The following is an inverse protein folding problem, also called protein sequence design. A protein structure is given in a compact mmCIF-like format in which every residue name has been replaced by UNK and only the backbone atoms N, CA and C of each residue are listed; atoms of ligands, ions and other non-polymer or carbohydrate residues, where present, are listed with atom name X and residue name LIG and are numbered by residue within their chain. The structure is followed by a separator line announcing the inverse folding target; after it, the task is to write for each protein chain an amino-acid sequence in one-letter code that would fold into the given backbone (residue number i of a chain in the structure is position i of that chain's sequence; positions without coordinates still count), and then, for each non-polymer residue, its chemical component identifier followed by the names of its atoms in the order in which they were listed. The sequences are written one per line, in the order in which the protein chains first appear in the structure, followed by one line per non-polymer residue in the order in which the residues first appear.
data_IF_458067966280
#
_entry.id   IF_458067966280
#
_cell.length_a   1.000
_cell.length_b   1.000
_cell.length_c   1.000
_cell.angle_alpha   90.00
_cell.angle_beta   90.00
_cell.angle_gamma   90.00
#
_symmetry.space_group_name_H-M   'P 1'
#
loop_
_entity.id
_entity.type
_entity.pdbx_description
1 polymer ?
#
# COMPACT_ATOMS: atom_id res chain seq x y z
N UNK A 1 -14.66 18.97 4.36
CA UNK A 1 -13.00 18.80 4.69
C UNK A 1 -13.08 17.91 5.28
N UNK A 2 -11.93 16.93 4.89
CA UNK A 2 -11.21 15.76 5.74
C UNK A 2 -10.65 15.69 6.87
N UNK A 3 -11.22 15.66 7.76
CA UNK A 3 -9.96 15.60 8.93
C UNK A 3 -9.81 14.34 9.39
N UNK A 4 -8.17 14.19 8.77
CA UNK A 4 -7.29 13.51 8.90
C UNK A 4 -6.10 13.52 10.51
N UNK A 5 -6.76 12.89 11.29
CA UNK A 5 -6.12 13.09 12.64
C UNK A 5 -5.03 11.79 12.70
N UNK A 6 -3.52 12.88 12.58
CA UNK A 6 -1.80 12.23 12.58
C UNK A 6 -1.81 11.95 14.08
N UNK A 7 -1.24 11.31 14.25
CA UNK A 7 -0.95 11.12 15.83
C UNK A 7 0.30 9.77 16.54
N UNK A 8 1.16 10.06 17.09
CA UNK A 8 2.14 8.65 16.98
C UNK A 8 1.92 8.54 18.80
N UNK A 9 1.71 7.31 19.01
CA UNK A 9 1.06 6.91 20.19
C UNK A 9 1.97 5.94 20.92
N UNK A 10 3.59 5.50 20.60
CA UNK A 10 4.46 5.07 21.37
C UNK A 10 6.12 5.69 21.34
N UNK A 11 6.97 5.68 22.60
CA UNK A 11 8.14 5.55 22.24
C UNK A 11 8.54 4.29 23.08
N UNK A 12 8.32 3.59 23.42
CA UNK A 12 8.73 2.62 24.55
C UNK A 12 8.56 0.57 24.04
N UNK A 13 8.22 0.57 22.95
CA UNK A 13 7.83 -0.92 22.37
C UNK A 13 9.17 -1.12 21.45
N UNK A 14 9.72 -2.36 21.51
CA UNK A 14 10.38 -2.85 20.32
C UNK A 14 9.88 -2.57 19.11
N UNK A 15 10.42 -1.61 18.48
CA UNK A 15 9.60 -0.95 17.46
C UNK A 15 10.23 -1.71 15.64
N UNK A 16 10.14 -2.40 15.23
CA UNK A 16 10.36 -2.84 14.09
C UNK A 16 10.22 -1.90 13.17
N UNK A 17 11.40 -1.49 12.38
CA UNK A 17 12.04 -0.55 11.94
C UNK A 17 10.98 -0.96 10.60
N UNK A 18 10.70 0.56 10.22
CA UNK A 18 9.76 1.25 8.67
C UNK A 18 10.73 1.33 7.92
N UNK A 19 12.14 1.39 8.73
CA UNK A 19 12.87 1.88 7.56
C UNK A 19 13.63 1.11 7.00
N UNK A 20 13.91 -0.71 7.27
CA UNK A 20 14.76 -1.41 6.34
C UNK A 20 14.29 -1.41 4.57
N UNK A 21 13.11 -0.78 4.47
CA UNK A 21 12.44 -0.03 3.32
C UNK A 21 13.42 0.72 2.52
N UNK A 22 13.20 2.07 3.48
CA UNK A 22 13.82 3.04 3.03
C UNK A 22 15.17 3.26 2.39
N UNK A 23 16.34 2.30 3.12
CA UNK A 23 17.49 2.94 2.07
C UNK A 23 17.51 1.88 1.07
N UNK A 24 16.31 0.57 0.95
CA UNK A 24 16.60 -0.45 -0.44
C UNK A 24 15.70 0.35 -1.29
N UNK A 25 14.83 1.51 -0.92
CA UNK A 25 14.18 2.22 -1.71
C UNK A 25 14.67 3.41 -2.54
N UNK A 26 15.69 4.11 -1.51
CA UNK A 26 16.20 4.89 -2.14
C UNK A 26 17.76 4.74 -3.17
N UNK A 27 17.93 3.50 -2.94
CA UNK A 27 19.38 2.75 -4.00
C UNK A 27 17.95 2.30 -5.23
N UNK A 28 17.16 1.76 -5.30
CA UNK A 28 16.12 1.35 -5.96
C UNK A 28 15.63 2.26 -6.93
N UNK A 29 14.82 3.78 -6.25
CA UNK A 29 15.09 4.72 -6.63
C UNK A 29 16.11 5.63 -7.77
N UNK A 30 17.63 5.62 -7.25
CA UNK A 30 18.59 6.40 -7.92
C UNK A 30 18.32 5.48 -9.11
N UNK A 31 18.53 4.34 -8.83
CA UNK A 31 18.99 2.91 -10.25
C UNK A 31 18.06 3.58 -11.04
N UNK A 32 16.91 3.88 -10.77
CA UNK A 32 15.37 3.50 -11.60
C UNK A 32 15.62 4.80 -12.51
N UNK A 33 15.73 6.13 -11.60
CA UNK A 33 15.88 7.84 -12.38
C UNK A 33 17.68 7.48 -13.29
N UNK A 34 18.59 6.84 -12.87
CA UNK A 34 19.86 6.55 -13.68
C UNK A 34 19.38 6.08 -14.96
N UNK A 35 18.72 5.13 -15.20
CA UNK A 35 18.05 4.36 -16.21
C UNK A 35 17.37 5.28 -17.19
N UNK A 36 16.54 5.62 -16.28
CA UNK A 36 15.54 6.90 -17.07
C UNK A 36 16.44 7.82 -17.82
N UNK A 37 17.37 8.30 -17.02
CA UNK A 37 18.06 9.75 -17.81
C UNK A 37 18.95 9.04 -19.00
N UNK A 38 19.37 7.83 -18.95
CA UNK A 38 19.93 7.29 -20.20
C UNK A 38 18.69 6.73 -21.38
N UNK A 39 17.54 6.45 -21.20
CA UNK A 39 16.77 6.00 -22.11
C UNK A 39 16.32 7.34 -22.69
N UNK A 40 16.17 8.71 -22.03
CA UNK A 40 15.77 9.64 -22.22
C UNK A 40 16.83 10.66 -23.55
N UNK A 41 18.14 9.94 -22.75
CA UNK A 41 19.69 10.51 -23.98
C UNK A 41 19.82 9.68 -25.05
N UNK A 42 19.24 8.52 -25.45
CA UNK A 42 19.01 7.79 -26.51
C UNK A 42 17.67 8.59 -27.61
N UNK A 43 16.79 8.52 -26.52
CA UNK A 43 15.33 9.09 -27.20
C UNK A 43 15.95 11.25 -27.91
N UNK A 44 16.74 11.55 -27.23
CA UNK A 44 17.60 12.92 -27.89
C UNK A 44 18.26 12.71 -29.25
N UNK A 45 18.82 11.95 -29.07
CA UNK A 45 19.99 11.52 -30.12
C UNK A 45 19.46 10.37 -30.74
N UNK A 46 18.82 9.76 -31.11
CA UNK A 46 17.70 8.64 -32.11
C UNK A 46 17.36 9.68 -33.13
N UNK A 47 17.40 9.36 -33.96
CA UNK A 47 16.78 10.01 -35.42
C UNK A 47 15.81 9.00 -35.75
N UNK A 48 15.53 7.61 -35.22
CA UNK A 48 14.08 6.85 -35.80
C UNK A 48 13.04 6.99 -34.77
N UNK A 49 12.23 6.93 -35.61
CA UNK A 49 11.00 7.34 -34.70
C UNK A 49 10.36 5.82 -33.86
N UNK A 50 10.51 4.96 -34.19
CA UNK A 50 9.96 4.00 -33.57
C UNK A 50 10.83 3.55 -32.12
N UNK A 51 12.35 3.78 -32.49
CA UNK A 51 13.11 3.96 -30.96
C UNK A 51 13.19 5.06 -30.34
N UNK A 52 12.60 6.26 -30.81
CA UNK A 52 12.12 7.61 -29.96
C UNK A 52 10.82 7.21 -29.25
N UNK A 53 10.06 6.59 -30.26
CA UNK A 53 8.30 6.29 -29.22
C UNK A 53 8.73 5.23 -28.43
N UNK A 54 9.61 3.89 -28.49
CA UNK A 54 9.85 3.06 -27.64
C UNK A 54 10.67 3.23 -26.50
N UNK A 55 11.64 4.21 -26.57
CA UNK A 55 12.67 4.43 -25.82
C UNK A 55 11.69 5.77 -24.01
N UNK A 56 10.54 6.53 -25.36
CA UNK A 56 10.37 7.65 -24.65
C UNK A 56 9.58 6.51 -23.92
N UNK A 57 8.40 5.99 -23.82
CA UNK A 57 7.72 5.37 -23.47
C UNK A 57 7.59 4.55 -22.31
N UNK A 58 9.51 3.87 -22.07
CA UNK A 58 9.91 3.36 -21.14
C UNK A 58 10.44 4.24 -20.40
N UNK A 59 11.04 5.02 -20.59
CA UNK A 59 11.46 6.48 -19.76
C UNK A 59 10.50 7.21 -18.69
N UNK A 60 8.89 7.30 -19.43
CA UNK A 60 8.19 7.97 -18.92
C UNK A 60 7.18 7.00 -17.56
N UNK A 61 7.55 5.23 -17.97
CA UNK A 61 7.12 4.25 -16.99
C UNK A 61 8.66 4.65 -16.01
N UNK A 62 9.37 4.57 -15.91
CA UNK A 62 10.31 4.49 -15.37
C UNK A 62 10.30 5.73 -14.64
N UNK A 63 10.10 7.05 -14.77
CA UNK A 63 9.81 8.35 -14.02
C UNK A 63 8.60 7.88 -13.13
N UNK A 64 7.55 7.34 -13.93
CA UNK A 64 6.74 7.10 -12.74
C UNK A 64 6.93 6.52 -11.68
N UNK A 65 7.29 5.20 -12.17
CA UNK A 65 7.85 4.22 -11.05
C UNK A 65 8.82 5.09 -9.54
N UNK A 66 9.92 5.93 -10.73
CA UNK A 66 10.81 6.42 -9.24
C UNK A 66 9.75 7.54 -8.73
N UNK A 67 9.04 8.24 -9.48
CA UNK A 67 8.41 9.07 -8.55
C UNK A 67 6.89 8.48 -7.21
N UNK A 68 6.76 7.39 -8.42
CA UNK A 68 5.79 6.36 -7.00
C UNK A 68 6.56 5.68 -5.65
N UNK A 69 7.95 5.15 -5.78
CA UNK A 69 8.59 4.98 -4.84
C UNK A 69 9.04 5.92 -4.37
N UNK A 70 9.02 7.30 -4.61
CA UNK A 70 9.50 8.44 -3.90
C UNK A 70 8.32 9.22 -2.96
N UNK A 71 7.41 8.80 -3.44
CA UNK A 71 6.18 9.19 -2.92
C UNK A 71 5.51 7.71 -1.22
N UNK A 72 6.13 6.58 -2.21
CA UNK A 72 6.26 5.54 -1.25
C UNK A 72 7.06 5.97 0.32
N UNK A 73 8.32 5.98 -0.02
CA UNK A 73 9.19 6.42 1.18
C UNK A 73 8.84 7.29 1.61
N UNK A 74 8.13 8.65 1.19
CA UNK A 74 7.64 9.75 2.42
C UNK A 74 6.54 8.91 3.15
N UNK A 75 5.68 8.34 2.58
CA UNK A 75 4.52 7.03 3.62
C UNK A 75 4.96 6.50 4.93
N UNK A 76 5.85 5.89 4.10
CA UNK A 76 7.33 4.96 5.56
C UNK A 76 7.87 5.80 6.46
N UNK A 77 8.42 6.60 5.81
CA UNK A 77 8.95 7.76 6.76
C UNK A 77 7.86 7.86 8.10
N UNK A 78 6.84 8.76 7.67
CA UNK A 78 5.86 9.02 8.73
C UNK A 78 5.04 7.89 9.54
N UNK A 79 5.89 7.80 11.03
CA UNK A 79 5.25 6.84 11.56
C UNK A 79 3.94 7.71 12.67
N UNK A 80 3.00 7.78 11.29
CA UNK A 80 1.54 7.98 11.48
C UNK A 80 0.50 7.67 11.41
N UNK A 81 -0.15 7.14 12.71
CA UNK A 81 -1.54 6.67 12.67
C UNK A 81 -2.68 7.74 11.50
N UNK A 82 -3.20 7.12 10.43
CA UNK A 82 -4.32 7.97 9.82
C UNK A 82 -5.44 7.23 10.16
N UNK A 83 -6.43 7.60 10.93
CA UNK A 83 -8.11 7.69 11.00
C UNK A 83 -8.86 8.59 10.28
N UNK A 84 -9.70 7.85 9.45
CA UNK A 84 -11.02 8.19 9.14
C UNK A 84 -12.03 8.86 10.74
N UNK A 85 -12.38 10.07 10.89
CA UNK A 85 -12.79 10.37 11.87
C UNK A 85 -14.39 9.89 11.72
N UNK A 86 -15.39 9.93 10.46
CA UNK A 86 -16.56 10.05 9.77
C UNK A 86 -16.84 8.49 10.04
N UNK A 87 -18.08 8.35 11.33
CA UNK A 87 -18.67 7.51 11.29
C UNK A 87 -18.61 6.42 12.58
N UNK A 88 -19.01 5.63 13.14
CA UNK A 88 -19.12 4.30 14.27
C UNK A 88 -17.94 3.87 13.94
N UNK A 89 -17.00 3.37 15.49
CA UNK A 89 -15.96 2.91 15.28
C UNK A 89 -14.53 3.51 14.70
N UNK A 90 -13.53 2.84 14.65
CA UNK A 90 -11.72 3.25 14.48
C UNK A 90 -11.45 2.63 13.16
N UNK A 91 -11.54 3.93 12.50
CA UNK A 91 -11.49 3.46 11.05
C UNK A 91 -9.49 3.65 10.47
N UNK A 92 -8.65 2.87 10.58
CA UNK A 92 -7.83 3.02 9.83
C UNK A 92 -7.99 3.35 8.08
N UNK A 93 -7.23 4.13 7.57
CA UNK A 93 -8.02 4.38 5.69
C UNK A 93 -6.77 5.10 4.80
N UNK A 94 -6.17 3.77 4.37
CA UNK A 94 -4.93 4.54 3.26
C UNK A 94 -5.16 5.56 2.34
N UNK A 95 -4.51 6.25 2.44
CA UNK A 95 -4.58 7.57 1.46
C UNK A 95 -4.86 6.84 -0.46
N UNK A 96 -6.05 7.37 -0.98
CA UNK A 96 -6.08 6.93 -2.39
C UNK A 96 -5.26 7.23 -3.70
N UNK A 97 -3.84 7.72 -3.40
CA UNK A 97 -2.66 8.25 -4.17
C UNK A 97 -1.81 6.99 -4.56
N UNK A 98 -2.13 6.16 -3.86
CA UNK A 98 -0.63 5.01 -4.14
C UNK A 98 -1.84 3.83 -4.57
N UNK A 99 -3.03 4.04 -4.89
CA UNK A 99 -3.61 2.79 -6.00
C UNK A 99 -3.66 3.54 -6.97
N UNK A 100 -4.29 5.42 -7.00
CA UNK A 100 -4.34 6.35 -8.30
C UNK A 100 -2.87 5.83 -9.08
N UNK A 101 -1.24 5.91 -8.39
CA UNK A 101 -0.22 5.80 -8.66
C UNK A 101 0.15 4.46 -9.75
N UNK A 102 -0.71 3.28 -8.95
CA UNK A 102 -0.62 2.12 -9.45
C UNK A 102 -1.37 1.90 -10.41
N UNK A 103 -2.51 2.45 -10.74
CA UNK A 103 -3.78 2.50 -11.90
C UNK A 103 -2.52 3.09 -13.10
N UNK A 104 -2.05 4.50 -12.85
CA UNK A 104 -1.42 4.44 -13.60
C UNK A 104 0.12 4.05 -13.80
N UNK A 105 0.69 3.96 -13.06
CA UNK A 105 1.98 2.78 -13.77
C UNK A 105 1.39 1.63 -14.49
N UNK A 106 0.34 1.00 -14.46
CA UNK A 106 -0.72 -0.06 -15.31
C UNK A 106 -0.85 0.48 -16.95
N UNK A 107 -1.37 1.49 -17.18
CA UNK A 107 -1.59 2.64 -18.12
C UNK A 107 -0.42 2.57 -18.62
N UNK A 108 0.70 3.08 -18.47
CA UNK A 108 2.36 3.46 -18.83
C UNK A 108 2.50 2.32 -19.28
N UNK A 109 2.77 1.37 -18.48
CA UNK A 109 3.05 -0.30 -19.44
C UNK A 109 2.70 -1.20 -20.26
N UNK A 110 1.55 0.05 -20.95
CA UNK A 110 0.81 -0.72 -22.12
C UNK A 110 1.40 0.23 -23.08
N UNK A 111 1.99 1.83 -22.93
CA UNK A 111 2.17 2.30 -24.28
C UNK A 111 3.29 1.98 -24.58
N UNK A 112 4.23 0.70 -24.68
CA UNK A 112 5.10 0.33 -25.22
C UNK A 112 4.75 -0.38 -26.22
N UNK A 113 3.61 -0.91 -26.21
CA UNK A 113 2.92 -2.29 -27.28
C UNK A 113 2.31 -0.97 -27.88
N UNK A 114 1.81 0.19 -27.63
CA UNK A 114 1.00 0.83 -28.47
C UNK A 114 2.19 1.41 -29.41
N UNK A 115 3.22 1.90 -29.18
CA UNK A 115 4.37 2.22 -29.96
C UNK A 115 4.32 0.64 -31.40
N UNK A 116 4.72 -0.23 -30.96
CA UNK A 116 4.95 -1.39 -31.88
C UNK A 116 3.82 -1.25 -32.65
N UNK A 117 2.75 -1.32 -32.55
CA UNK A 117 1.45 -1.16 -33.15
C UNK A 117 1.37 -0.53 -34.43
N UNK A 118 1.67 1.16 -33.69
CA UNK A 118 2.17 2.52 -34.76
C UNK A 118 2.67 2.60 -35.67
N UNK A 119 4.08 1.90 -35.28
CA UNK A 119 4.70 2.09 -36.37
C UNK A 119 4.89 1.13 -37.21
N UNK A 120 3.84 0.02 -37.36
CA UNK A 120 3.57 -0.92 -38.75
C UNK A 120 4.56 -2.50 -38.45
N UNK A 121 5.08 -2.14 -37.42
CA UNK A 121 6.01 -4.01 -37.16
C UNK A 121 4.69 -4.84 -36.63
N UNK A 122 3.65 -4.99 -36.69
CA UNK A 122 2.57 -6.00 -36.36
C UNK A 122 3.41 -7.32 -36.48
N UNK A 123 3.32 -7.80 -37.77
CA UNK A 123 3.92 -8.95 -38.54
C UNK A 123 4.91 -9.69 -37.00
N UNK A 124 5.76 -8.96 -36.54
CA UNK A 124 6.68 -9.69 -36.19
C UNK A 124 5.84 -9.50 -34.47
N UNK A 125 5.64 -8.47 -33.62
CA UNK A 125 4.88 -8.55 -32.93
C UNK A 125 4.42 -9.79 -32.47
N UNK A 126 3.72 -10.14 -33.39
CA UNK A 126 2.65 -11.56 -33.05
C UNK A 126 3.52 -12.54 -32.59
N UNK A 127 4.71 -12.27 -33.03
CA UNK A 127 5.70 -13.87 -32.91
C UNK A 127 5.12 -14.39 -31.16
N UNK A 128 4.98 -15.30 -31.30
CA UNK A 128 4.97 -15.87 -29.22
C UNK A 128 6.17 -15.97 -28.22
N UNK A 129 7.63 -16.37 -29.70
CA UNK A 129 8.27 -16.17 -28.59
C UNK A 129 9.27 -14.42 -28.34
N UNK A 130 8.72 -13.50 -29.22
CA UNK A 130 9.41 -12.46 -28.89
C UNK A 130 8.54 -10.90 -29.01
N UNK A 131 7.66 -11.39 -28.78
CA UNK A 131 6.11 -10.42 -28.55
C UNK A 131 6.43 -9.51 -27.44
N UNK A 132 6.19 -7.93 -27.66
CA UNK A 132 6.20 -6.92 -26.87
C UNK A 132 4.17 -6.84 -26.20
N UNK A 133 3.87 -8.04 -26.83
CA UNK A 133 2.39 -7.77 -26.63
C UNK A 133 2.36 -8.56 -24.97
N UNK A 134 2.96 -9.30 -24.67
CA UNK A 134 3.05 -10.16 -22.63
C UNK A 134 2.62 -8.28 -22.42
N UNK A 135 3.66 -7.91 -22.34
CA UNK A 135 3.21 -6.69 -21.41
C UNK A 135 1.57 -5.84 -20.98
N UNK A 136 1.08 -5.53 -22.31
CA UNK A 136 -0.21 -5.16 -22.64
C UNK A 136 -0.84 -5.77 -21.67
N UNK A 137 -0.64 -7.72 -22.04
CA UNK A 137 -1.65 -8.73 -21.43
C UNK A 137 -1.70 -8.90 -19.88
N UNK A 138 -0.28 -8.46 -19.76
CA UNK A 138 0.01 -8.73 -18.51
C UNK A 138 -0.47 -7.69 -17.23
N UNK A 139 -0.20 -6.10 -18.07
CA UNK A 139 -1.08 -4.66 -17.16
C UNK A 139 -2.77 -5.11 -17.63
N UNK A 140 -3.37 -5.52 -18.55
CA UNK A 140 -4.40 -5.87 -18.09
C UNK A 140 -5.08 -6.99 -17.44
N UNK A 141 -4.29 -7.97 -17.37
CA UNK A 141 -4.59 -8.87 -15.89
C UNK A 141 -4.46 -7.68 -14.47
N UNK A 142 -3.28 -7.65 -14.25
CA UNK A 142 -3.25 -6.80 -13.21
C UNK A 142 -4.21 -5.73 -13.06
N UNK A 143 -5.43 -4.93 -13.82
CA UNK A 143 -5.88 -3.93 -14.23
C UNK A 143 -6.71 -4.11 -13.48
N UNK A 144 -7.82 -5.42 -14.18
CA UNK A 144 -8.29 -6.42 -13.84
C UNK A 144 -8.84 -6.70 -12.41
N UNK A 145 -7.68 -7.66 -12.15
CA UNK A 145 -7.64 -7.74 -10.31
C UNK A 145 -7.55 -6.90 -9.54
N UNK A 146 -6.52 -5.15 -9.69
CA UNK A 146 -6.56 -4.55 -8.83
C UNK A 146 -8.46 -3.88 -8.81
N UNK A 147 -9.06 -3.66 -9.93
CA UNK A 147 -10.38 -3.15 -10.02
C UNK A 147 -11.22 -4.04 -9.12
N UNK A 148 -11.03 -5.54 -9.37
CA UNK A 148 -11.65 -6.53 -8.30
C UNK A 148 -11.21 -6.29 -7.20
N UNK A 149 -10.24 -6.07 -6.69
CA UNK A 149 -9.55 -5.95 -5.14
C UNK A 149 -10.18 -4.31 -4.89
N UNK A 150 -10.67 -3.93 -5.25
CA UNK A 150 -11.02 -2.22 -5.38
C UNK A 150 -12.62 -2.62 -4.54
N UNK A 151 -13.02 -3.88 -4.65
CA UNK A 151 -14.34 -3.97 -4.01
C UNK A 151 -14.12 -4.24 -2.25
N UNK A 152 -13.23 -4.63 -2.20
CA UNK A 152 -12.66 -4.58 -0.49
C UNK A 152 -12.54 -3.12 -0.70
N UNK A 153 -13.43 -2.84 0.72
CA UNK A 153 -12.90 -1.39 1.40
C UNK A 153 -11.37 -1.37 2.07
N UNK A 154 -11.05 -0.52 1.51
CA UNK A 154 -9.50 -0.02 2.00
C UNK A 154 -9.64 0.37 3.81
N UNK A 155 -8.13 -0.12 4.08
CA UNK A 155 -8.03 -0.03 5.74
C UNK A 155 -9.12 -1.12 6.31
N UNK A 156 -8.72 -0.98 8.00
CA UNK A 156 -9.29 -1.49 8.95
C UNK A 156 -9.81 -0.88 9.50
N UNK A 157 -11.19 -1.27 10.06
CA UNK A 157 -11.59 -0.96 10.75
C UNK A 157 -12.33 -1.73 11.85
N UNK A 158 -12.12 -1.23 13.27
CA UNK A 158 -12.52 -1.44 14.59
C UNK A 158 -13.99 -1.28 14.99
N UNK A 159 -14.72 -1.67 15.57
CA UNK A 159 -15.72 -1.57 16.20
C UNK A 159 -15.98 -2.90 17.13
N UNK A 160 -17.47 -2.06 18.07
CA UNK A 160 -17.97 -3.08 19.28
C UNK A 160 -17.60 -4.30 19.13
N UNK A 161 -18.27 -4.79 18.16
CA UNK A 161 -18.46 -6.40 17.52
C UNK A 161 -17.34 -7.11 17.26
N UNK A 162 -16.30 -6.58 16.75
CA UNK A 162 -15.09 -7.23 16.07
C UNK A 162 -14.16 -5.92 14.94
N UNK A 163 -13.80 -6.86 14.55
CA UNK A 163 -12.35 -6.21 13.24
C UNK A 163 -13.19 -6.79 11.89
N UNK A 164 -13.15 -5.12 11.17
CA UNK A 164 -13.65 -5.83 9.70
C UNK A 164 -12.73 -5.02 8.71
N UNK A 165 -12.65 -5.23 7.51
CA UNK A 165 -11.74 -4.77 6.02
C UNK A 165 -10.17 -5.21 6.53
N UNK A 166 -9.71 -5.65 5.52
CA UNK A 166 -8.45 -5.53 4.89
C UNK A 166 -8.61 -6.04 3.52
N UNK A 167 -7.70 -4.80 2.32
CA UNK A 167 -8.07 -5.24 1.28
C UNK A 167 -6.72 -6.05 0.83
N UNK A 168 -5.78 -6.72 1.53
CA UNK A 168 -4.39 -7.18 1.31
C UNK A 168 -5.09 -8.95 1.43
N UNK A 169 -6.13 -9.49 1.73
CA UNK A 169 -6.50 -11.03 1.69
C UNK A 169 -7.92 -11.07 1.27
N UNK A 170 -8.86 -10.18 1.72
CA UNK A 170 -10.15 -10.23 1.10
C UNK A 170 -10.44 -9.60 2.27
N UNK A 171 -12.60 -9.46 2.55
CA UNK A 171 -13.30 -9.33 3.25
C UNK A 171 -13.21 -9.88 5.08
N UNK A 172 -12.12 -9.43 5.42
CA UNK A 172 -11.76 -9.52 6.88
C UNK A 172 -13.24 -8.79 7.60
N UNK A 173 -13.84 -10.06 8.36
CA UNK A 173 -14.98 -9.64 9.33
C UNK A 173 -14.74 -10.67 10.60
N UNK A 174 -14.06 -10.62 11.54
CA UNK A 174 -13.80 -11.29 12.94
C UNK A 174 -14.35 -10.78 13.56
N UNK A 175 -15.08 -11.43 14.54
CA UNK A 175 -15.44 -11.11 15.82
C UNK A 175 -14.65 -11.18 16.63
N UNK A 176 -14.42 -9.89 18.12
CA UNK A 176 -13.23 -9.97 18.96
C UNK A 176 -12.81 -11.38 19.54
N UNK A 177 -13.67 -12.19 19.45
CA UNK A 177 -13.36 -13.45 20.15
C UNK A 177 -13.04 -15.00 19.46
N UNK A 178 -13.00 -14.33 17.92
CA UNK A 178 -12.11 -15.29 16.74
C UNK A 178 -10.69 -14.15 16.85
N UNK A 179 -10.49 -13.16 17.37
CA UNK A 179 -9.21 -12.57 17.52
C UNK A 179 -8.17 -13.40 18.34
N UNK A 180 -7.43 -14.27 17.78
CA UNK A 180 -6.09 -14.58 18.58
C UNK A 180 -4.88 -13.59 18.63
N UNK A 181 -3.82 -14.11 17.95
CA UNK A 181 -2.43 -13.21 18.27
C UNK A 181 -2.54 -12.01 17.46
N UNK A 182 -1.95 -11.25 17.85
CA UNK A 182 -2.02 -9.69 16.97
C UNK A 182 -0.29 -9.46 16.59
N UNK A 183 0.03 -9.51 16.06
CA UNK A 183 2.02 -9.19 15.90
C UNK A 183 2.25 -8.27 14.71
N UNK A 184 3.04 -7.76 14.58
CA UNK A 184 4.18 -7.05 13.48
C UNK A 184 5.52 -7.99 13.27
N UNK A 185 5.32 -8.44 11.94
CA UNK A 185 6.25 -9.27 11.39
C UNK A 185 7.30 -8.54 9.94
N UNK A 186 8.47 -8.71 10.24
CA UNK A 186 9.44 -8.81 8.97
C UNK A 186 10.20 -7.16 9.34
N UNK A 187 11.04 -6.88 8.48
CA UNK A 187 11.25 -5.69 7.90
C UNK A 187 11.14 -6.19 6.25
N UNK A 188 10.09 -5.09 5.95
CA UNK A 188 9.40 -3.91 6.06
C UNK A 188 8.32 -4.38 7.29
N UNK A 189 7.38 -3.84 8.37
CA UNK A 189 6.63 -3.99 9.06
C UNK A 189 5.51 -4.38 8.81
N UNK A 190 4.95 -5.27 8.85
CA UNK A 190 3.39 -5.53 8.21
C UNK A 190 2.70 -6.04 9.80
N UNK A 191 1.43 -5.49 9.90
CA UNK A 191 0.55 -6.14 10.91
C UNK A 191 0.30 -7.70 10.79
N UNK A 192 0.24 -8.63 11.57
CA UNK A 192 -0.15 -9.72 11.53
C UNK A 192 -1.16 -10.26 12.20
N UNK A 193 -2.37 -10.73 12.13
CA UNK A 193 -3.75 -11.12 12.86
C UNK A 193 -3.73 -12.57 12.34
N UNK A 194 -3.98 -13.66 13.43
CA UNK A 194 -4.44 -14.77 13.55
C UNK A 194 -5.60 -14.72 14.54
N UNK A 195 -5.83 -16.22 13.60
CA UNK A 195 -7.72 -16.75 14.67
C UNK A 195 -6.98 -17.55 15.37
N UNK A 196 -7.82 -17.22 16.82
CA UNK A 196 -7.68 -18.27 17.97
C UNK A 196 -7.29 -19.90 17.72
N UNK A 197 -8.06 -20.02 16.51
CA UNK A 197 -8.24 -21.66 15.94
C UNK A 197 -7.39 -22.13 15.19
N UNK A 198 -6.11 -21.54 14.96
CA UNK A 198 -4.61 -21.36 14.34
C UNK A 198 -4.74 -21.63 12.58
N UNK A 199 -5.69 -20.52 12.15
CA UNK A 199 -5.91 -20.21 10.56
C UNK A 199 -5.12 -19.55 10.16
N UNK A 200 -4.79 -18.98 8.67
CA UNK A 200 -3.88 -18.34 8.21
C UNK A 200 -3.50 -17.16 8.61
N UNK A 201 -2.32 -17.02 8.73
CA UNK A 201 -2.10 -15.09 9.05
C UNK A 201 -2.51 -14.14 8.29
N UNK A 202 -3.27 -13.40 8.34
CA UNK A 202 -3.65 -12.37 7.63
C UNK A 202 -2.66 -11.04 8.09
N UNK A 203 -2.03 -10.73 6.55
CA UNK A 203 -0.45 -9.95 6.63
C UNK A 203 -1.41 -8.39 6.26
N UNK A 204 -1.16 -7.55 6.73
CA UNK A 204 -1.14 -5.97 6.31
C UNK A 204 0.13 -5.03 6.44
N UNK A 205 0.55 -4.33 4.96
CA UNK A 205 1.47 -3.60 5.20
C UNK A 205 0.84 -2.30 5.80
N UNK A 206 1.78 -1.21 5.78
CA UNK A 206 1.65 0.22 6.21
C UNK A 206 0.43 0.57 4.34
N UNK A 207 1.09 0.17 3.22
CA UNK A 207 0.42 0.56 2.24
C UNK A 207 -1.39 0.95 2.46
N UNK A 208 -1.67 -1.21 3.12
CA UNK A 208 -3.05 -1.13 2.95
C UNK A 208 -3.78 -0.71 3.98
N UNK A 209 -3.14 -0.69 5.35
CA UNK A 209 -3.41 0.11 6.77
C UNK A 209 -3.81 1.66 6.43
N UNK A 210 -2.59 2.38 5.82
CA UNK A 210 -2.65 3.87 5.88
C UNK A 210 -1.82 4.61 6.95
N UNK A 211 -1.48 2.90 8.31
CA UNK A 211 -1.34 3.49 9.02
C UNK A 211 0.26 2.97 9.38
N UNK A 212 1.25 2.99 10.90
CA UNK A 212 1.94 2.25 11.10
C UNK A 212 1.61 1.00 11.59
N UNK A 213 2.15 -0.21 11.24
CA UNK A 213 1.34 -1.18 11.65
C UNK A 213 1.53 -1.83 13.14
N UNK A 214 2.90 -1.16 13.93
CA UNK A 214 3.20 -1.41 15.22
C UNK A 214 2.17 -0.46 16.31
N UNK A 215 2.14 0.80 15.54
CA UNK A 215 0.53 1.56 15.94
C UNK A 215 -0.21 0.69 15.99
N UNK A 216 -0.64 0.40 15.07
CA UNK A 216 -2.10 -0.14 15.02
C UNK A 216 -2.06 -1.54 15.47
N UNK A 217 -1.02 -2.51 15.70
CA UNK A 217 -0.97 -3.75 16.60
C UNK A 217 -1.30 -3.45 17.79
N UNK A 218 -0.55 -2.04 18.11
CA UNK A 218 -0.75 -1.89 20.07
C UNK A 218 -2.32 -1.58 20.43
N UNK A 219 -3.13 -1.03 19.54
CA UNK A 219 -4.36 0.00 19.35
C UNK A 219 -5.56 -1.43 19.50
N UNK A 220 -4.82 -2.04 18.47
CA UNK A 220 -5.77 -3.54 18.26
C UNK A 220 -5.69 -4.87 19.58
N UNK A 221 -4.12 -4.66 20.38
CA UNK A 221 -4.21 -5.30 20.48
C UNK A 221 -5.05 -4.92 22.43
N UNK A 222 -4.54 -3.57 22.56
CA UNK A 222 -5.73 -3.14 23.64
C UNK A 222 -6.91 -3.41 23.48
N UNK A 223 -8.09 -3.42 22.52
CA UNK A 223 -9.31 -3.81 22.48
C UNK A 223 -9.73 -5.12 22.39
N UNK A 224 -8.31 -5.65 22.30
CA UNK A 224 -8.88 -7.37 22.70
C UNK A 224 -8.41 -8.01 23.69
N UNK A 225 -7.64 -7.20 24.58
CA UNK A 225 -7.27 -7.53 25.46
C UNK A 225 -8.25 -6.49 26.60
N UNK A 226 -8.85 -5.35 26.17
CA UNK A 226 -9.80 -4.98 27.27
C UNK A 226 -11.10 -4.80 26.06
N UNK A 227 -11.80 -5.82 27.03
CA UNK A 227 -12.95 -5.68 26.62
C UNK A 227 -14.37 -5.11 26.68
N UNK A 228 -14.00 -4.16 27.88
CA UNK A 228 -14.95 -3.58 28.33
C UNK A 228 -14.40 -2.03 28.00
N UNK A 229 -13.49 -1.95 27.14
CA UNK A 229 -13.25 -0.79 26.54
C UNK A 229 -13.94 -0.59 24.90
N UNK A 230 -13.96 -1.57 24.83
CA UNK A 230 -14.83 -1.87 23.18
C UNK A 230 -15.84 -0.84 22.89
N UNK A 231 -17.10 -0.36 24.40
CA UNK A 231 -17.91 0.54 24.22
C UNK A 231 -17.83 1.69 23.36
N UNK A 232 -16.22 2.19 23.78
CA UNK A 232 -16.15 3.19 23.55
C UNK A 232 -15.98 3.56 21.57
N UNK A 233 -16.06 2.55 21.12
CA UNK A 233 -15.56 2.17 19.29
C UNK A 233 -16.97 2.68 19.17
N UNK A 234 -18.30 2.79 19.66
CA UNK A 234 -19.51 3.25 19.35
C UNK A 234 -19.85 4.63 19.32
N UNK A 235 -18.51 5.45 20.60
CA UNK A 235 -18.95 6.61 20.32
C UNK A 235 -17.77 7.59 18.89
N UNK A 236 -17.31 6.54 18.16
CA UNK A 236 -16.65 7.22 17.19
C UNK A 236 -14.71 6.79 17.08
N UNK A 237 -14.16 6.92 16.24
CA UNK A 237 -12.80 7.05 15.60
C UNK A 237 -11.94 7.56 16.99
N UNK A 238 -12.34 8.55 17.03
CA UNK A 238 -11.55 10.00 17.69
C UNK A 238 -11.32 9.79 19.61
N UNK A 239 -12.31 9.49 19.80
CA UNK A 239 -12.63 8.85 20.91
C UNK A 239 -11.79 7.64 21.82
N UNK A 240 -12.46 6.65 20.84
CA UNK A 240 -11.22 5.31 20.96
C UNK A 240 -10.07 5.28 20.50
N UNK A 241 -9.36 6.01 19.61
CA UNK A 241 -8.42 6.45 19.58
C UNK A 241 -7.41 7.23 21.08
N UNK A 242 -8.37 8.27 21.23
CA UNK A 242 -8.04 9.22 22.82
C UNK A 242 -7.51 8.23 23.96
N UNK A 243 -8.70 7.29 23.72
CA UNK A 243 -8.50 6.30 24.78
C UNK A 243 -7.52 5.27 25.03
N UNK A 244 -7.09 5.00 23.66
CA UNK A 244 -6.10 3.65 23.46
C UNK A 244 -4.88 5.07 23.67
N UNK A 245 -4.38 6.00 23.15
CA UNK A 245 -3.57 6.81 23.74
C UNK A 245 -3.09 7.10 24.77
N UNK A 246 -3.79 7.06 25.70
CA UNK A 246 -4.46 7.56 27.40
C UNK A 246 -3.92 6.33 27.50
N UNK A 247 -4.36 4.74 27.61
CA UNK A 247 -3.83 3.63 27.78
C UNK A 247 -2.37 3.30 27.65
N UNK A 248 -2.32 3.80 26.13
CA UNK A 248 -0.84 3.29 26.01
C UNK A 248 0.28 4.18 26.31
N UNK A 249 0.22 5.30 26.95
CA UNK A 249 1.47 6.02 27.72
C UNK A 249 2.16 5.36 28.72
N UNK A 250 3.03 5.62 28.57
CA UNK A 250 3.57 5.13 29.29
C UNK A 250 3.68 5.46 31.23
N UNK A 251 3.55 5.29 32.14
CA UNK A 251 3.33 6.06 33.39
C UNK A 251 4.52 6.38 33.81
N UNK A 252 4.82 7.72 33.90
CA UNK A 252 6.07 8.24 34.58
C UNK A 252 6.53 7.61 35.58
#
# INVERSE_FOLDING_TARGET
MKKILMRRLSDGRAHIPLAGDARRLSVVQGVTIAIAAGLVLIVAVADDLGIRLLFGAFSLLLVAIAAYVGCLRRLLETGVVRIDTRGPGLRFRPPVWPTAFLVAILLLLALPAVAVVVIGDAGEALSPRRSPLLLPVFSAICLAVMIWRLRVPAGLRLTVDGIRGIRARGDLAWSWDEVGEVGVDGPPAALTLTMKDGYVPVTASMRYLGSDPNQVAAIVRFFRDHPEERAILARGGQAALDRAADALRPLD
#
